data_IF_091036392219
#
_entry.id   IF_091036392219
#
_cell.length_a   1.000
_cell.length_b   1.000
_cell.length_c   1.000
_cell.angle_alpha   90.00
_cell.angle_beta   90.00
_cell.angle_gamma   90.00
#
_symmetry.space_group_name_H-M   'P 1'
#
loop_
_entity.id
_entity.type
_entity.pdbx_description
1 polymer ?
#
# COMPACT_ATOMS: atom_id res chain seq x y z
N UNK A 1 15.94 -7.12 -10.04
CA UNK A 1 14.80 -7.66 -8.74
C UNK A 1 14.21 -6.03 -8.60
N UNK A 2 13.05 -5.77 -8.53
CA UNK A 2 12.22 -4.53 -8.16
C UNK A 2 12.50 -3.87 -6.57
N UNK A 3 13.50 -3.70 -5.88
CA UNK A 3 13.39 -3.50 -4.40
C UNK A 3 13.89 -2.16 -4.39
N UNK A 4 13.49 -1.28 -3.37
CA UNK A 4 13.35 -0.09 -3.47
C UNK A 4 15.05 0.44 -2.22
N UNK A 5 15.66 -0.51 -1.58
CA UNK A 5 17.57 -0.58 -1.26
C UNK A 5 17.98 -1.50 -1.97
N UNK A 6 19.20 -1.39 -2.60
CA UNK A 6 20.19 -2.59 -2.93
C UNK A 6 21.35 -2.76 -1.73
N UNK A 7 21.71 -3.66 -2.29
CA UNK A 7 22.97 -3.64 -1.27
C UNK A 7 24.59 -3.03 -2.27
N UNK A 8 24.85 -2.19 -2.03
CA UNK A 8 26.26 -1.74 -2.26
C UNK A 8 27.89 -2.23 -1.99
N UNK A 9 28.85 -2.55 -2.62
CA UNK A 9 30.16 -2.86 -1.78
C UNK A 9 31.16 -2.09 -2.65
N UNK A 10 31.69 -1.22 -2.06
CA UNK A 10 32.47 0.29 -2.08
C UNK A 10 33.84 0.01 -1.22
N UNK A 11 35.23 0.03 -1.20
CA UNK A 11 36.45 -0.24 -0.65
C UNK A 11 36.21 -1.22 0.64
N UNK A 12 35.57 -2.56 0.34
CA UNK A 12 35.64 -3.40 1.64
C UNK A 12 34.65 -2.97 2.87
N UNK A 13 33.69 -2.12 2.55
CA UNK A 13 32.23 -1.71 2.95
C UNK A 13 31.24 -2.18 2.22
N UNK A 14 30.64 -2.80 3.02
CA UNK A 14 28.82 -2.82 2.13
C UNK A 14 27.89 -2.12 2.85
N UNK A 15 27.53 -1.51 2.41
CA UNK A 15 26.06 -0.15 2.62
C UNK A 15 24.44 -0.78 1.79
N UNK A 16 23.54 0.18 2.18
CA UNK A 16 22.22 -0.54 1.35
C UNK A 16 21.98 1.46 1.28
N UNK A 17 22.23 1.17 -0.58
CA UNK A 17 21.88 2.31 -1.26
C UNK A 17 20.40 2.20 -1.77
N UNK A 18 19.64 3.37 -2.33
CA UNK A 18 18.70 3.33 -3.04
C UNK A 18 18.85 3.11 -4.12
N UNK A 19 17.97 2.28 -4.62
CA UNK A 19 18.10 1.59 -5.96
C UNK A 19 17.35 2.50 -6.74
N UNK A 20 18.06 3.11 -7.72
CA UNK A 20 17.24 4.47 -8.68
C UNK A 20 16.37 3.89 -9.81
N UNK A 21 16.40 2.26 -9.85
CA UNK A 21 15.36 2.00 -10.92
C UNK A 21 14.45 1.64 -10.13
N UNK A 22 14.08 1.44 -8.95
CA UNK A 22 12.91 1.17 -7.98
C UNK A 22 11.75 1.47 -8.84
N UNK A 23 11.05 1.23 -9.23
CA UNK A 23 9.16 0.95 -9.67
C UNK A 23 8.60 0.93 -8.46
N UNK A 24 8.08 2.03 -7.80
CA UNK A 24 7.12 2.23 -6.54
C UNK A 24 5.74 1.05 -7.55
N UNK A 25 5.53 0.14 -6.56
CA UNK A 25 4.22 -1.07 -7.00
C UNK A 25 3.07 0.08 -6.40
N UNK A 26 2.16 -0.11 -7.03
CA UNK A 26 0.59 0.70 -6.47
C UNK A 26 -0.35 -0.78 -6.54
N UNK A 27 -1.40 -0.84 -5.53
CA UNK A 27 -1.85 -2.11 -5.57
C UNK A 27 -3.41 -1.21 -5.47
N UNK A 28 -4.30 -1.63 -6.22
CA UNK A 28 -6.12 -0.56 -6.41
C UNK A 28 -7.16 -1.99 -5.33
N UNK A 29 -7.80 -1.26 -4.46
CA UNK A 29 -8.38 -2.09 -3.64
C UNK A 29 -9.68 -1.44 -4.10
N UNK A 30 -10.95 -2.48 -4.55
CA UNK A 30 -12.32 -2.19 -4.95
C UNK A 30 -13.28 -1.99 -3.67
N UNK A 31 -12.73 -2.52 -2.56
CA UNK A 31 -13.55 -2.27 -1.54
C UNK A 31 -12.36 -2.21 -0.38
N UNK A 32 -12.96 -1.08 0.55
CA UNK A 32 -11.97 -0.85 1.92
C UNK A 32 -13.23 -0.48 3.21
N UNK A 33 -12.73 -1.18 4.50
CA UNK A 33 -13.40 -1.08 5.34
C UNK A 33 -12.77 -0.03 6.49
N UNK A 34 -13.17 0.29 7.54
CA UNK A 34 -12.78 1.39 8.19
C UNK A 34 -13.38 0.54 9.36
N UNK A 35 -12.20 0.17 10.58
CA UNK A 35 -12.17 -0.09 11.59
C UNK A 35 -11.88 0.13 12.64
N UNK A 36 -12.18 0.59 13.97
CA UNK A 36 -11.68 1.75 14.73
C UNK A 36 -11.20 0.66 16.00
N UNK A 37 -11.30 -0.71 16.16
CA UNK A 37 -11.05 -1.62 16.92
C UNK A 37 -10.41 -2.83 16.45
N UNK A 38 -9.10 -2.51 17.05
CA UNK A 38 -8.20 -4.25 16.95
C UNK A 38 -8.91 -5.65 16.87
N UNK A 39 -9.75 -5.66 17.62
CA UNK A 39 -11.14 -6.87 17.85
C UNK A 39 -11.89 -6.99 17.19
N UNK A 40 -12.29 -5.95 16.25
CA UNK A 40 -13.30 -6.43 15.06
C UNK A 40 -12.53 -6.66 13.58
N UNK A 41 -11.23 -6.49 13.78
CA UNK A 41 -9.93 -6.43 12.53
C UNK A 41 -10.36 -8.01 12.40
N UNK A 42 -9.88 -8.62 13.68
CA UNK A 42 -9.60 -9.86 13.96
C UNK A 42 -11.17 -10.96 13.31
N UNK A 43 -12.28 -10.64 14.08
CA UNK A 43 -13.39 -10.74 13.47
C UNK A 43 -13.55 -11.23 12.20
N UNK A 44 -13.39 -9.34 10.89
CA UNK A 44 -13.82 -9.26 9.86
C UNK A 44 -12.82 -10.26 9.09
N UNK A 45 -11.28 -10.71 9.45
CA UNK A 45 -10.11 -11.28 8.74
C UNK A 45 -10.85 -13.21 9.30
N UNK A 46 -11.54 -13.59 9.73
CA UNK A 46 -11.82 -14.61 10.40
C UNK A 46 -13.33 -14.91 9.71
N UNK A 47 -14.09 -14.03 8.85
CA UNK A 47 -14.75 -14.43 8.09
C UNK A 47 -14.86 -14.96 6.58
N UNK A 48 -15.63 -16.12 6.51
CA UNK A 48 -15.28 -16.74 5.05
C UNK A 48 -15.44 -15.95 3.95
N UNK A 49 -15.70 -15.20 3.89
CA UNK A 49 -16.67 -13.89 2.70
C UNK A 49 -15.31 -12.98 3.10
N UNK A 50 -14.16 -12.65 3.64
CA UNK A 50 -13.28 -11.81 3.18
C UNK A 50 -12.19 -11.94 2.57
N UNK A 51 -12.06 -11.19 1.55
CA UNK A 51 -11.02 -11.06 0.26
C UNK A 51 -9.84 -10.68 0.52
N UNK A 52 -8.91 -10.88 1.06
CA UNK A 52 -7.57 -10.58 1.22
C UNK A 52 -7.21 -9.81 -0.42
N UNK A 53 -7.34 -10.16 -1.22
CA UNK A 53 -6.72 -9.45 -2.68
C UNK A 53 -7.74 -8.45 -3.07
N UNK A 54 -8.79 -8.37 -2.37
CA UNK A 54 -9.48 -7.24 -3.16
C UNK A 54 -10.33 -5.73 -1.75
N UNK A 55 -10.23 -6.73 -0.73
CA UNK A 55 -10.47 -6.02 0.79
C UNK A 55 -9.49 -5.12 1.29
N UNK A 56 -9.57 -3.52 1.42
CA UNK A 56 -8.61 -3.10 2.32
C UNK A 56 -9.33 -3.06 4.32
N UNK A 57 -8.56 -3.15 4.71
CA UNK A 57 -8.80 -2.78 6.44
C UNK A 57 -8.08 -1.17 6.53
N UNK A 58 -9.01 -0.61 7.09
CA UNK A 58 -8.06 0.84 7.68
C UNK A 58 -8.49 1.11 9.21
N UNK A 59 -7.71 1.40 9.48
CA UNK A 59 -7.68 2.40 10.93
C UNK A 59 -8.53 2.81 11.32
N UNK A 60 -8.52 4.24 10.02
CA UNK A 60 -8.68 5.22 10.34
C UNK A 60 -8.92 5.95 8.87
N UNK A 61 -10.43 6.87 8.73
CA UNK A 61 -11.27 7.11 7.50
C UNK A 61 -10.30 7.73 6.74
N UNK A 62 -9.49 7.48 5.09
CA UNK A 62 -8.55 8.54 4.53
C UNK A 62 -9.17 9.95 4.93
N UNK A 63 -8.25 11.36 4.82
CA UNK A 63 -8.73 12.46 4.98
C UNK A 63 -8.87 12.92 3.44
N UNK A 64 -9.05 11.99 2.34
CA UNK A 64 -9.03 12.53 1.01
C UNK A 64 -10.67 11.97 0.19
N UNK A 65 -11.00 13.60 0.45
CA UNK A 65 -12.30 14.09 -0.66
C UNK A 65 -12.20 13.71 -1.79
N UNK A 66 -12.58 12.39 -2.85
CA UNK A 66 -12.20 12.04 -3.70
C UNK A 66 -13.28 12.89 -4.43
N UNK A 67 -13.26 14.03 -5.01
CA UNK A 67 -13.51 14.97 -6.23
C UNK A 67 -13.22 14.69 -7.47
N UNK A 68 -13.28 13.34 -7.39
CA UNK A 68 -13.39 13.26 -9.47
C UNK A 68 -14.15 12.18 -10.16
N UNK A 69 -14.41 12.60 -10.97
CA UNK A 69 -15.21 11.87 -12.07
C UNK A 69 -13.94 10.75 -12.12
N UNK A 70 -14.60 9.41 -12.18
CA UNK A 70 -13.80 7.86 -12.58
C UNK A 70 -13.17 7.87 -13.48
N UNK A 71 -12.33 8.25 -14.00
CA UNK A 71 -11.32 8.40 -14.90
C UNK A 71 -10.78 6.97 -15.53
N UNK A 72 -10.89 6.32 -15.98
CA UNK A 72 -10.76 4.63 -15.90
C UNK A 72 -9.77 3.99 -15.53
N UNK A 73 -8.10 4.98 -16.01
CA UNK A 73 -6.84 4.80 -16.36
C UNK A 73 -5.80 5.24 -15.57
N UNK A 74 -6.34 6.20 -14.18
CA UNK A 74 -5.11 6.81 -13.78
C UNK A 74 -5.12 6.93 -12.28
N UNK A 75 -4.39 6.19 -12.21
CA UNK A 75 -3.45 6.16 -10.37
C UNK A 75 -2.94 7.41 -10.84
N UNK A 76 -3.24 8.27 -9.31
CA UNK A 76 -2.78 9.54 -8.68
C UNK A 76 -2.06 9.46 -7.42
N UNK A 77 -0.67 9.57 -6.78
CA UNK A 77 0.16 9.18 -6.11
C UNK A 77 0.01 10.48 -5.18
N UNK A 78 -0.95 10.92 -4.01
CA UNK A 78 -1.44 12.24 -3.73
C UNK A 78 -0.34 12.30 -2.31
N UNK A 79 0.73 11.43 -1.70
CA UNK A 79 1.28 11.52 -1.04
C UNK A 79 2.42 10.26 -1.08
N UNK A 80 3.94 10.70 -1.54
CA UNK A 80 4.98 10.23 -1.71
C UNK A 80 5.93 10.96 -0.86
N UNK A 81 6.32 10.47 0.61
CA UNK A 81 7.59 11.04 1.31
C UNK A 81 6.92 10.12 2.74
#
# INVERSE_FOLDING_TARGET
MNVKYKIYIENNKAGLGLNSTYLPRAKMYYKFYVVDKEEKVLTMLSVDTFDYQNILVLEEEPPIELDGEDSANIVRIVKYR
#
